data_IF_408748756487
#
_entry.id   IF_408748756487
#
_cell.length_a   1.000
_cell.length_b   1.000
_cell.length_c   1.000
_cell.angle_alpha   90.00
_cell.angle_beta   90.00
_cell.angle_gamma   90.00
#
_symmetry.space_group_name_H-M   'P 1'
#
loop_
_entity.id
_entity.type
_entity.pdbx_description
1 polymer ?
#
# COMPACT_ATOMS: atom_id res chain seq x y z
N UNK A 1 22.09 -16.63 13.68
CA UNK A 1 22.26 -16.20 12.16
C UNK A 1 21.67 -14.43 12.34
N UNK A 2 22.22 -13.67 11.48
CA UNK A 2 21.91 -12.19 11.23
C UNK A 2 20.24 -12.52 10.88
N UNK A 3 19.11 -11.78 11.08
CA UNK A 3 18.05 -12.23 10.66
C UNK A 3 17.63 -11.89 9.47
N UNK A 4 17.94 -12.24 8.41
CA UNK A 4 17.40 -11.85 7.21
C UNK A 4 16.17 -11.36 6.78
N UNK A 5 16.18 -10.04 5.98
CA UNK A 5 14.60 -9.54 6.38
C UNK A 5 13.83 -10.38 4.90
N UNK A 6 13.00 -10.91 5.28
CA UNK A 6 12.34 -11.61 4.63
C UNK A 6 11.71 -10.56 3.25
N UNK A 7 11.64 -10.06 3.77
CA UNK A 7 11.05 -8.78 2.13
C UNK A 7 12.01 -8.55 0.99
N UNK A 8 13.31 -8.43 1.42
CA UNK A 8 14.46 -8.42 0.33
C UNK A 8 14.66 -9.19 -0.96
N UNK A 9 13.99 -10.56 -0.66
CA UNK A 9 13.92 -11.16 -2.23
C UNK A 9 12.72 -10.92 -2.62
N UNK A 10 11.54 -9.96 -2.31
CA UNK A 10 10.22 -10.02 -2.79
C UNK A 10 10.35 -8.89 -3.60
N UNK A 11 9.61 -9.16 -4.95
CA UNK A 11 9.75 -7.62 -6.04
C UNK A 11 7.95 -8.21 -6.27
N UNK A 12 7.59 -6.91 -6.26
CA UNK A 12 5.75 -6.86 -6.86
C UNK A 12 5.74 -6.37 -8.00
N UNK A 13 5.02 -7.49 -8.94
CA UNK A 13 4.46 -6.79 -10.10
C UNK A 13 3.09 -6.82 -10.08
N UNK A 14 2.67 -5.09 -10.20
CA UNK A 14 1.71 -4.54 -9.82
C UNK A 14 1.04 -4.05 -11.85
N UNK A 15 1.55 -4.88 -12.42
CA UNK A 15 1.08 -4.42 -14.13
C UNK A 15 -0.45 -4.56 -14.37
N UNK A 16 -1.00 -5.60 -12.99
CA UNK A 16 -2.40 -6.05 -13.41
C UNK A 16 -3.68 -4.93 -12.68
N UNK A 17 -3.05 -4.20 -11.81
CA UNK A 17 -3.03 -2.78 -11.09
C UNK A 17 -2.73 -1.87 -11.38
N UNK A 18 -2.25 -1.37 -12.36
CA UNK A 18 -1.45 -0.13 -12.53
C UNK A 18 -2.12 1.08 -12.28
N UNK A 19 -3.45 1.03 -12.59
CA UNK A 19 -4.41 2.59 -12.87
C UNK A 19 -4.47 2.68 -11.41
N UNK A 20 -4.85 1.87 -10.52
CA UNK A 20 -5.12 1.25 -9.00
C UNK A 20 -3.93 2.36 -8.17
N UNK A 21 -2.46 1.64 -8.43
CA UNK A 21 -1.47 2.39 -8.47
C UNK A 21 -1.24 3.98 -8.49
N UNK A 22 -1.62 4.35 -9.45
CA UNK A 22 -1.62 5.52 -9.89
C UNK A 22 -2.43 6.27 -9.17
N UNK A 23 -3.35 6.32 -9.05
CA UNK A 23 -4.63 6.52 -8.38
C UNK A 23 -4.34 7.00 -7.10
N UNK A 24 -3.85 5.74 -6.09
CA UNK A 24 -3.66 5.38 -4.71
C UNK A 24 -2.54 6.95 -4.75
N UNK A 25 -1.48 6.85 -5.38
CA UNK A 25 -0.18 7.58 -5.81
C UNK A 25 -0.77 9.34 -5.45
N UNK A 26 -1.96 9.49 -6.51
CA UNK A 26 -2.58 10.72 -6.18
C UNK A 26 -2.98 10.70 -5.10
N UNK A 27 -3.69 10.25 -4.36
CA UNK A 27 -4.61 10.65 -3.26
C UNK A 27 -3.35 10.37 -1.92
N UNK A 28 -2.04 9.56 -1.74
CA UNK A 28 -1.14 9.83 -1.38
C UNK A 28 -0.54 10.87 -0.98
N UNK A 29 -0.47 11.75 -2.40
CA UNK A 29 0.59 12.96 -2.60
C UNK A 29 -0.79 14.22 -1.87
N UNK A 30 -2.00 13.95 -2.20
CA UNK A 30 -3.16 15.17 -1.78
C UNK A 30 -3.70 14.81 -0.44
N UNK A 31 -3.69 13.67 0.51
CA UNK A 31 -4.12 13.71 1.84
C UNK A 31 -3.74 13.18 2.45
N UNK A 32 -2.54 11.98 2.17
CA UNK A 32 -1.43 11.35 3.32
C UNK A 32 -0.14 12.64 3.64
N UNK A 33 0.13 12.82 2.22
CA UNK A 33 1.97 13.71 2.76
C UNK A 33 1.47 14.77 4.25
N UNK A 34 0.54 15.79 3.98
CA UNK A 34 0.39 16.84 4.30
C UNK A 34 -0.35 16.18 6.08
N UNK A 35 -0.95 15.28 6.01
CA UNK A 35 -1.34 14.62 7.21
C UNK A 35 -0.54 14.49 7.75
N UNK A 36 0.76 13.45 7.80
CA UNK A 36 1.98 12.60 7.72
C UNK A 36 2.87 14.37 8.29
N UNK A 37 3.29 15.14 7.68
CA UNK A 37 3.60 16.59 7.94
C UNK A 37 3.09 17.06 9.16
N UNK A 38 1.83 17.08 9.69
CA UNK A 38 1.09 17.76 10.26
C UNK A 38 0.76 18.79 10.22
N UNK A 39 0.23 18.98 8.77
CA UNK A 39 0.10 20.52 8.20
C UNK A 39 -1.66 20.32 7.39
N UNK A 40 -2.21 19.91 9.34
CA UNK A 40 -3.65 19.84 8.95
C UNK A 40 -4.72 20.25 10.28
N UNK A 41 -5.47 21.00 9.94
CA UNK A 41 -6.17 21.36 11.17
C UNK A 41 -6.92 20.35 12.08
N UNK A 42 -7.29 19.49 11.63
CA UNK A 42 -8.08 18.42 11.85
C UNK A 42 -7.37 16.77 12.09
N UNK A 43 -7.11 16.06 12.61
CA UNK A 43 -6.23 15.27 11.88
C UNK A 43 -6.91 13.82 11.99
N UNK A 44 -8.46 13.92 12.54
CA UNK A 44 -9.31 13.13 13.23
C UNK A 44 -10.04 12.96 11.35
N UNK A 45 -10.55 14.26 10.92
CA UNK A 45 -10.95 14.24 9.89
C UNK A 45 -10.63 13.79 8.56
N UNK A 46 -9.05 14.58 8.73
CA UNK A 46 -8.24 14.16 7.59
C UNK A 46 -8.06 12.57 7.65
N UNK A 47 -7.84 12.11 8.71
CA UNK A 47 -7.81 10.47 8.50
C UNK A 47 -8.45 9.43 7.59
N UNK A 48 -9.95 10.06 8.37
CA UNK A 48 -10.99 9.49 7.83
C UNK A 48 -11.16 9.80 6.28
N UNK A 49 -11.26 11.02 5.63
CA UNK A 49 -11.18 11.85 4.39
C UNK A 49 -9.99 10.53 3.27
N UNK A 50 -8.99 10.78 3.86
CA UNK A 50 -7.68 9.84 3.00
C UNK A 50 -8.20 8.35 3.11
N UNK A 51 -8.60 7.88 4.08
CA UNK A 51 -9.29 6.33 3.94
C UNK A 51 -10.45 6.26 3.33
N UNK A 52 -11.31 6.82 3.14
CA UNK A 52 -12.49 6.79 2.18
C UNK A 52 -11.85 7.42 0.48
N UNK A 53 -10.51 8.27 0.32
CA UNK A 53 -10.20 8.20 -1.04
C UNK A 53 -9.27 7.15 -1.74
N UNK A 54 -8.59 6.78 -0.84
CA UNK A 54 -7.78 5.84 -0.85
C UNK A 54 -8.44 4.48 -1.45
N UNK A 55 -9.59 4.19 -0.48
CA UNK A 55 -10.57 2.68 -0.84
C UNK A 55 -11.10 2.68 -2.32
N UNK A 56 -11.92 4.24 -2.36
CA UNK A 56 -12.39 4.90 -3.67
C UNK A 56 -11.59 4.41 -4.51
N UNK A 57 -9.62 5.13 -4.75
CA UNK A 57 -9.00 4.45 -5.67
C UNK A 57 -8.37 3.03 -6.08
N UNK A 58 -9.10 2.23 -5.24
CA UNK A 58 -8.72 0.53 -5.53
C UNK A 58 -7.78 0.13 -4.42
N UNK A 59 -7.62 0.58 -3.53
CA UNK A 59 -6.51 -0.01 -2.39
C UNK A 59 -7.17 -1.43 -2.20
N UNK A 60 -8.55 -1.55 -1.83
CA UNK A 60 -8.70 -3.11 -1.67
C UNK A 60 -8.32 -4.07 -2.96
N UNK A 61 -8.68 -3.47 -4.27
CA UNK A 61 -7.62 -4.60 -5.58
C UNK A 61 -6.51 -4.39 -5.46
N UNK A 62 -5.60 -3.47 -4.83
CA UNK A 62 -4.09 -3.50 -5.53
C UNK A 62 -3.63 -4.34 -3.80
N UNK A 63 -4.73 -4.27 -2.48
CA UNK A 63 -3.92 -5.47 -1.83
C UNK A 63 -4.46 -6.69 -2.25
N UNK A 64 -4.96 -6.75 -2.84
CA UNK A 64 -5.37 -8.59 -3.07
C UNK A 64 -4.89 -8.79 -4.16
N UNK A 65 -3.93 -7.81 -4.78
CA UNK A 65 -2.80 -8.24 -6.14
C UNK A 65 -1.81 -8.53 -5.62
N UNK A 66 -1.46 -7.67 -4.14
CA UNK A 66 0.24 -7.82 -3.85
C UNK A 66 0.00 -8.84 -2.67
N UNK A 67 -1.08 -9.28 -2.11
CA UNK A 67 -0.83 -10.25 -0.68
C UNK A 67 -0.90 -11.62 -1.47
N UNK A 68 -1.32 -12.20 -2.54
CA UNK A 68 -1.59 -13.07 -3.54
C UNK A 68 0.03 -13.23 -3.80
N UNK A 69 0.45 -12.61 -4.66
CA UNK A 69 2.52 -12.82 -4.62
C UNK A 69 3.04 -12.98 -3.86
N UNK A 70 2.62 -12.05 -2.48
CA UNK A 70 3.45 -12.07 -1.30
C UNK A 70 2.84 -13.15 -0.38
N UNK A 71 1.98 -14.32 -0.52
CA UNK A 71 1.78 -15.63 -0.30
C UNK A 71 2.86 -16.45 -1.34
N UNK A 72 2.58 -16.31 -2.03
CA UNK A 72 3.23 -17.48 -3.51
C UNK A 72 5.01 -17.26 -3.27
N UNK A 73 5.32 -15.66 -2.71
CA UNK A 73 6.81 -15.89 -2.78
C UNK A 73 7.00 -16.29 -1.14
N UNK A 74 6.08 -16.49 -0.19
CA UNK A 74 6.67 -17.00 1.12
C UNK A 74 6.12 -18.84 1.12
N UNK A 75 5.49 -19.13 0.15
CA UNK A 75 5.42 -20.85 -0.07
C UNK A 75 6.78 -20.87 -1.28
N UNK A 76 6.79 -20.37 -2.00
CA UNK A 76 8.17 -20.93 -3.44
C UNK A 76 9.02 -20.69 -2.23
N UNK A 77 9.84 -19.52 -0.96
CA UNK A 77 10.93 -19.20 -0.02
C UNK A 77 10.78 -20.33 1.31
N UNK A 78 9.91 -21.07 1.46
CA UNK A 78 9.43 -21.81 2.78
C UNK A 78 9.48 -20.39 3.88
N UNK A 79 9.09 -19.44 3.98
CA UNK A 79 9.08 -18.20 4.96
C UNK A 79 7.51 -18.68 5.39
N UNK A 80 7.24 -18.46 6.70
CA UNK A 80 6.31 -19.07 7.27
C UNK A 80 5.65 -18.11 8.39
#
# INVERSE_FOLDING_TARGET
MPSVDPYSGFSEDYSSYSAEKAAIDDVVSEYLRPLQNGLVDDVDAAVETFREKVKAAGLDSAREGWAAQWQTYCEETGLK
#
